data_IF_044902437540
#
_entry.id   IF_044902437540
#
_cell.length_a   1.000
_cell.length_b   1.000
_cell.length_c   1.000
_cell.angle_alpha   90.00
_cell.angle_beta   90.00
_cell.angle_gamma   90.00
#
_symmetry.space_group_name_H-M   'P 1'
#
loop_
_entity.id
_entity.type
_entity.pdbx_description
1 polymer ?
#
# COMPACT_ATOMS: atom_id res chain seq x y z
N UNK A 1 4.66 112.39 21.27
CA UNK A 1 6.65 112.68 20.74
C UNK A 1 6.53 110.64 20.70
N UNK A 2 6.83 110.31 19.04
CA UNK A 2 7.25 109.25 18.93
C UNK A 2 6.30 107.33 19.36
N UNK A 3 5.93 106.68 18.75
CA UNK A 3 5.93 106.47 17.77
C UNK A 3 4.98 105.26 17.72
N UNK A 4 4.09 105.42 16.48
CA UNK A 4 3.59 103.57 15.92
C UNK A 4 2.40 102.91 16.58
N UNK A 5 1.41 102.85 16.18
CA UNK A 5 0.73 101.59 16.09
C UNK A 5 0.67 101.27 14.76
N UNK A 6 0.15 100.20 13.95
CA UNK A 6 0.04 98.69 14.31
C UNK A 6 0.22 97.60 13.07
N UNK A 7 0.29 96.10 13.37
CA UNK A 7 -0.12 95.70 12.34
C UNK A 7 -0.78 94.02 12.91
N UNK A 8 -1.45 93.14 12.97
CA UNK A 8 -1.72 91.73 12.97
C UNK A 8 -0.54 91.05 11.66
N UNK A 9 -0.20 90.42 12.13
CA UNK A 9 -0.08 88.87 11.40
C UNK A 9 0.13 87.82 12.63
N UNK A 10 -1.43 87.11 12.02
CA UNK A 10 -1.42 85.33 12.38
C UNK A 10 -0.44 84.52 11.74
N UNK A 11 0.73 84.02 12.41
CA UNK A 11 1.55 83.06 11.86
C UNK A 11 0.51 81.84 12.66
N UNK A 12 0.19 81.24 11.61
CA UNK A 12 -0.05 79.45 11.30
C UNK A 12 0.93 78.93 11.26
N UNK A 13 1.28 78.71 12.30
CA UNK A 13 2.47 77.02 12.28
C UNK A 13 1.63 75.74 11.17
N UNK A 14 2.28 75.88 10.09
CA UNK A 14 1.13 74.64 9.33
C UNK A 14 2.77 73.70 9.49
N UNK A 15 2.20 72.49 11.09
CA UNK A 15 2.66 71.28 11.59
C UNK A 15 2.51 70.39 10.21
N UNK A 16 3.56 70.30 9.12
CA UNK A 16 3.81 69.19 8.40
C UNK A 16 3.91 67.95 9.03
N UNK A 17 2.67 67.58 9.02
CA UNK A 17 2.65 66.11 9.78
C UNK A 17 3.42 64.88 8.22
N UNK A 18 4.98 64.97 8.20
CA UNK A 18 5.22 63.97 7.23
C UNK A 18 5.07 62.38 7.85
N UNK A 19 3.91 61.95 7.64
CA UNK A 19 3.60 60.46 7.48
C UNK A 19 4.51 59.85 6.24
N UNK A 20 5.71 59.60 6.83
CA UNK A 20 6.68 58.54 6.69
C UNK A 20 5.71 56.91 6.68
N UNK A 21 4.48 56.98 5.94
CA UNK A 21 4.43 55.82 5.02
C UNK A 21 5.84 54.21 4.85
N UNK A 22 6.05 54.29 6.20
CA UNK A 22 7.44 53.36 5.81
C UNK A 22 6.46 52.21 4.72
N UNK A 23 6.70 52.15 4.23
CA UNK A 23 6.47 50.66 3.47
C UNK A 23 7.71 49.44 4.13
N UNK A 24 7.24 48.91 4.85
CA UNK A 24 8.01 47.84 5.09
C UNK A 24 8.11 46.71 4.00
N UNK A 25 8.65 47.17 3.02
CA UNK A 25 8.57 45.78 2.23
C UNK A 25 9.99 44.81 2.82
N UNK A 26 8.96 43.62 3.40
CA UNK A 26 10.09 42.61 3.90
C UNK A 26 10.67 42.64 2.97
N UNK A 27 12.08 42.65 2.98
CA UNK A 27 12.94 42.17 1.66
C UNK A 27 13.19 40.83 2.38
N UNK A 28 12.10 39.65 1.49
CA UNK A 28 12.51 38.43 2.26
C UNK A 28 14.46 38.12 1.45
N UNK A 29 15.31 37.57 2.73
CA UNK A 29 16.73 37.37 2.33
C UNK A 29 16.58 36.48 1.41
N UNK A 30 16.92 36.54 0.38
CA UNK A 30 17.55 35.49 -0.98
C UNK A 30 17.84 34.43 -0.32
N UNK A 31 17.10 33.02 -0.30
CA UNK A 31 17.49 31.89 0.55
C UNK A 31 19.01 31.56 0.38
N UNK A 32 19.60 31.18 1.25
CA UNK A 32 20.80 31.15 1.37
C UNK A 32 21.35 29.75 0.22
N UNK A 33 20.49 28.96 0.20
CA UNK A 33 19.96 27.70 -0.67
C UNK A 33 20.00 28.00 -1.91
N UNK A 34 20.69 28.46 -2.94
CA UNK A 34 20.38 28.84 -4.20
C UNK A 34 21.07 27.85 -5.15
N UNK A 35 21.20 28.54 -6.38
CA UNK A 35 21.80 28.59 -7.44
C UNK A 35 23.35 28.29 -7.45
N UNK A 36 23.91 28.83 -6.52
CA UNK A 36 25.05 28.25 -6.04
C UNK A 36 25.53 27.27 -4.78
N UNK A 37 24.60 27.12 -4.23
CA UNK A 37 24.64 25.81 -3.54
C UNK A 37 24.23 24.68 -4.01
N UNK A 38 23.06 24.25 -4.77
CA UNK A 38 22.76 22.67 -5.16
C UNK A 38 23.22 22.93 -6.75
N UNK A 39 23.44 21.69 -6.57
CA UNK A 39 24.40 21.27 -8.13
C UNK A 39 23.27 21.43 -8.92
N UNK A 40 23.22 22.05 -10.13
CA UNK A 40 22.79 22.12 -11.41
C UNK A 40 22.32 20.95 -12.46
N UNK A 41 22.91 19.44 -11.91
CA UNK A 41 22.60 18.10 -12.56
C UNK A 41 21.65 17.58 -13.38
N UNK A 42 22.46 17.47 -14.62
CA UNK A 42 21.14 16.75 -15.52
C UNK A 42 20.88 15.26 -15.00
N UNK A 43 19.64 14.80 -14.89
CA UNK A 43 18.95 13.93 -14.83
C UNK A 43 18.39 13.77 -15.98
N UNK A 44 17.80 12.41 -15.63
CA UNK A 44 16.45 12.15 -16.79
C UNK A 44 15.49 11.15 -16.31
N UNK A 45 13.89 11.77 -16.53
CA UNK A 45 13.23 11.45 -15.34
C UNK A 45 13.04 9.76 -16.11
N UNK A 46 11.79 8.89 -15.53
CA UNK A 46 11.36 7.58 -15.96
C UNK A 46 10.58 7.78 -17.04
N UNK A 47 10.25 8.78 -17.91
CA UNK A 47 9.37 9.40 -19.19
C UNK A 47 10.55 9.02 -19.98
N UNK A 48 11.94 9.76 -19.94
CA UNK A 48 13.28 9.64 -20.49
C UNK A 48 13.37 11.11 -20.59
N UNK A 49 12.95 12.05 -20.23
CA UNK A 49 12.95 13.41 -20.53
C UNK A 49 14.04 13.74 -19.60
N UNK A 50 15.19 15.05 -20.05
CA UNK A 50 16.21 15.54 -19.68
C UNK A 50 15.77 16.82 -18.34
N UNK A 51 15.99 16.64 -17.65
CA UNK A 51 16.13 17.71 -16.64
C UNK A 51 17.32 18.02 -15.59
N UNK A 52 16.99 19.43 -15.41
CA UNK A 52 18.52 19.96 -14.52
C UNK A 52 17.82 20.42 -13.10
N UNK A 53 18.75 19.76 -12.23
CA UNK A 53 17.70 19.26 -10.50
C UNK A 53 17.55 20.47 -9.69
N UNK A 54 18.57 21.63 -10.30
CA UNK A 54 18.04 22.86 -9.26
C UNK A 54 17.08 23.55 -10.09
N UNK A 55 16.96 23.78 -11.46
CA UNK A 55 15.89 24.73 -12.20
C UNK A 55 14.47 23.78 -12.32
N UNK A 56 14.75 22.75 -12.49
CA UNK A 56 13.85 21.87 -13.36
C UNK A 56 12.96 21.35 -11.91
N UNK A 57 13.94 20.90 -10.88
CA UNK A 57 13.43 19.81 -9.94
C UNK A 57 13.08 20.88 -8.62
N UNK A 58 14.20 21.82 -8.25
CA UNK A 58 14.09 22.35 -6.85
C UNK A 58 13.19 23.78 -6.69
N UNK A 59 14.02 24.46 -7.92
CA UNK A 59 13.62 25.69 -7.64
C UNK A 59 12.38 26.46 -7.35
N UNK A 60 12.20 27.35 -6.34
CA UNK A 60 10.65 27.87 -6.19
C UNK A 60 9.65 26.31 -5.90
N UNK A 61 9.95 25.20 -5.47
CA UNK A 61 8.82 24.33 -4.86
C UNK A 61 9.58 23.72 -3.79
N UNK A 62 8.29 23.14 -3.42
CA UNK A 62 7.92 22.09 -2.12
C UNK A 62 8.66 20.64 -2.74
N UNK A 63 9.47 20.25 -2.24
CA UNK A 63 10.36 18.84 -2.34
C UNK A 63 10.39 18.41 -1.42
N UNK A 64 10.32 16.57 -1.84
CA UNK A 64 10.37 15.32 -1.52
C UNK A 64 11.85 14.58 -2.02
N UNK A 65 12.42 14.38 -1.38
CA UNK A 65 13.88 13.58 -1.99
C UNK A 65 14.46 12.40 -1.23
N UNK A 66 14.35 11.49 -1.90
CA UNK A 66 14.85 10.22 -1.60
C UNK A 66 15.86 9.68 -3.02
N UNK A 67 16.96 8.74 -2.45
CA UNK A 67 17.51 8.07 -2.82
C UNK A 67 17.31 6.08 -3.03
N UNK A 68 16.87 6.18 -4.27
CA UNK A 68 16.77 4.54 -3.80
C UNK A 68 17.29 3.53 -4.91
N UNK A 69 17.05 1.95 -4.89
CA UNK A 69 17.61 1.35 -6.42
C UNK A 69 15.76 0.49 -6.22
N UNK A 70 15.60 0.38 -7.71
CA UNK A 70 14.59 -0.83 -7.70
C UNK A 70 15.01 -2.22 -7.39
N UNK A 71 15.90 -2.95 -7.52
CA UNK A 71 16.57 -3.97 -7.01
C UNK A 71 16.44 -4.34 -5.46
N UNK A 72 16.71 -3.08 -4.72
CA UNK A 72 16.77 -3.28 -3.51
C UNK A 72 15.47 -4.20 -2.59
N UNK A 73 15.44 -5.18 -2.24
CA UNK A 73 14.65 -6.32 -1.84
C UNK A 73 13.66 -6.05 -0.70
N UNK A 74 13.99 -5.16 0.04
CA UNK A 74 13.66 -4.70 1.46
C UNK A 74 12.78 -3.91 1.85
N UNK A 75 14.41 -2.83 2.00
CA UNK A 75 13.81 -0.89 2.69
C UNK A 75 13.29 -0.21 1.17
N UNK A 76 13.52 0.14 0.26
CA UNK A 76 13.29 0.85 -0.89
C UNK A 76 12.16 0.01 -1.52
N UNK A 77 11.01 -0.95 -1.50
CA UNK A 77 9.64 -0.73 -1.35
C UNK A 77 8.95 -0.48 -0.15
N UNK A 78 9.22 -0.39 1.09
CA UNK A 78 8.06 0.05 1.83
C UNK A 78 8.72 1.65 2.39
N UNK A 79 9.66 2.44 1.99
CA UNK A 79 9.72 3.31 1.77
C UNK A 79 8.56 4.01 0.98
N UNK A 80 8.84 3.42 -0.80
CA UNK A 80 7.98 3.65 -1.54
C UNK A 80 6.35 3.56 -1.20
N UNK A 81 5.90 2.74 -0.47
CA UNK A 81 4.98 2.43 0.27
C UNK A 81 4.01 3.30 1.57
N UNK A 82 5.35 3.53 2.20
CA UNK A 82 5.22 5.28 3.17
C UNK A 82 4.58 6.25 2.21
N UNK A 83 5.23 6.88 1.02
CA UNK A 83 4.89 8.18 0.63
C UNK A 83 3.92 7.93 -0.23
N UNK A 84 3.37 6.57 -0.79
CA UNK A 84 2.29 6.72 -1.41
C UNK A 84 1.25 6.61 -0.75
N UNK A 85 1.42 6.44 0.89
CA UNK A 85 0.22 7.03 1.91
C UNK A 85 0.06 7.99 2.19
N UNK A 86 1.37 8.99 1.97
CA UNK A 86 1.67 10.53 2.40
C UNK A 86 0.92 11.13 0.84
N UNK A 87 1.12 10.61 -0.30
CA UNK A 87 0.83 10.93 -1.30
C UNK A 87 -0.95 11.25 -1.37
N UNK A 88 -1.50 10.09 -0.60
CA UNK A 88 -3.14 9.72 -1.11
C UNK A 88 -3.74 10.84 0.38
N UNK A 89 -3.05 11.54 1.32
CA UNK A 89 -3.27 12.23 2.28
C UNK A 89 -3.25 13.61 1.99
N UNK A 90 -2.09 14.07 0.96
CA UNK A 90 -1.94 15.27 0.38
C UNK A 90 -2.91 15.38 -0.95
N UNK A 91 -3.04 14.33 -1.51
CA UNK A 91 -3.91 14.71 -2.60
C UNK A 91 -4.02 15.54 -3.83
N UNK A 92 -4.73 16.14 -4.20
CA UNK A 92 -4.36 17.10 -5.25
C UNK A 92 -3.14 17.99 -5.26
N UNK A 93 -2.43 18.01 -3.91
CA UNK A 93 -1.12 19.03 -3.69
C UNK A 93 0.37 18.42 -4.47
N UNK A 94 -0.22 16.95 -4.84
CA UNK A 94 1.11 16.28 -5.06
C UNK A 94 0.94 16.99 -6.50
N UNK A 95 2.23 17.17 -7.37
CA UNK A 95 2.39 17.59 -8.55
C UNK A 95 1.85 19.25 -8.80
N UNK A 96 1.40 19.84 -7.85
CA UNK A 96 0.97 21.42 -8.17
C UNK A 96 1.71 22.24 -7.22
N UNK A 97 1.55 22.13 -5.86
CA UNK A 97 2.92 22.92 -5.14
C UNK A 97 4.15 22.09 -4.19
N UNK A 98 3.53 20.94 -4.27
CA UNK A 98 4.70 19.70 -3.51
C UNK A 98 4.84 18.85 -4.48
N UNK A 99 6.16 18.29 -4.58
CA UNK A 99 6.83 17.52 -5.79
C UNK A 99 7.54 16.52 -5.35
N UNK A 100 7.78 15.00 -4.97
CA UNK A 100 8.05 14.13 -4.95
C UNK A 100 9.05 13.80 -5.81
N UNK A 101 10.43 13.22 -5.44
CA UNK A 101 11.94 13.02 -6.41
C UNK A 101 12.13 11.65 -6.30
N UNK A 102 11.98 10.53 -6.19
CA UNK A 102 13.23 9.45 -6.43
C UNK A 102 13.90 9.09 -7.19
N UNK A 103 15.20 8.77 -6.37
CA UNK A 103 16.61 9.56 -7.86
C UNK A 103 17.40 7.96 -7.60
N UNK A 104 17.76 7.11 -8.54
CA UNK A 104 18.20 6.16 -8.27
C UNK A 104 19.95 6.20 -8.05
N UNK A 105 19.92 5.13 -7.73
CA UNK A 105 21.86 5.68 -6.96
C UNK A 105 22.28 4.05 -7.92
N UNK A 106 21.43 3.14 -8.76
CA UNK A 106 22.09 2.30 -9.35
C UNK A 106 21.71 2.68 -10.77
N UNK A 107 22.29 3.53 -11.80
CA UNK A 107 21.97 3.83 -12.95
C UNK A 107 22.37 3.08 -13.97
N UNK A 108 22.98 1.85 -13.45
CA UNK A 108 23.37 1.01 -14.64
C UNK A 108 22.27 0.02 -14.67
N UNK A 109 21.25 -0.29 -13.62
CA UNK A 109 20.43 -1.39 -13.64
C UNK A 109 18.69 -0.31 -13.97
N UNK A 110 18.96 1.00 -12.93
CA UNK A 110 17.35 1.45 -13.28
C UNK A 110 17.68 2.44 -14.44
N UNK A 111 17.51 1.96 -15.45
CA UNK A 111 16.68 2.86 -16.72
C UNK A 111 15.27 3.51 -16.64
N UNK A 112 15.31 4.04 -17.36
CA UNK A 112 13.65 5.20 -17.34
C UNK A 112 13.07 3.75 -17.26
N UNK A 113 12.68 3.06 -18.48
CA UNK A 113 11.96 2.03 -18.42
C UNK A 113 11.32 0.95 -17.11
N UNK A 114 12.78 0.36 -16.12
CA UNK A 114 12.63 0.15 -15.23
C UNK A 114 12.37 0.49 -14.20
N UNK A 115 12.52 2.05 -13.90
CA UNK A 115 11.99 2.50 -13.23
C UNK A 115 11.00 3.20 -13.08
N UNK A 116 9.74 3.12 -14.57
CA UNK A 116 8.32 3.54 -14.64
C UNK A 116 7.62 2.29 -14.63
N UNK A 117 8.09 1.19 -14.77
CA UNK A 117 7.89 -0.03 -13.95
C UNK A 117 7.67 -0.34 -12.65
N UNK A 118 8.77 -0.31 -11.58
CA UNK A 118 8.61 0.36 -10.43
C UNK A 118 7.69 0.92 -9.77
N UNK A 119 7.76 2.34 -10.48
CA UNK A 119 7.02 3.39 -9.75
C UNK A 119 5.52 2.99 -10.51
N UNK A 120 4.82 2.39 -11.20
CA UNK A 120 3.58 1.99 -11.89
C UNK A 120 3.20 1.22 -10.90
N UNK A 121 3.97 -0.40 -10.38
CA UNK A 121 3.73 -1.32 -9.68
C UNK A 121 3.19 -0.65 -8.27
N UNK A 122 3.69 0.09 -7.79
CA UNK A 122 3.22 0.81 -6.51
C UNK A 122 1.89 1.94 -6.78
N UNK A 123 2.35 2.62 -7.91
CA UNK A 123 0.85 3.43 -8.28
C UNK A 123 1.29 4.68 -7.69
N UNK A 124 2.89 5.19 -7.60
CA UNK A 124 3.44 6.13 -7.11
C UNK A 124 3.17 7.01 -8.70
N UNK A 125 2.87 8.58 -7.93
CA UNK A 125 2.15 9.75 -9.13
C UNK A 125 3.41 10.78 -9.41
N UNK A 126 4.41 10.50 -8.63
CA UNK A 126 5.65 11.01 -8.55
C UNK A 126 6.98 11.01 -9.32
N UNK A 127 7.57 11.74 -9.68
CA UNK A 127 8.91 11.47 -10.58
C UNK A 127 9.91 10.87 -10.38
N UNK A 128 10.50 9.66 -10.85
CA UNK A 128 11.48 8.67 -10.44
C UNK A 128 12.81 9.40 -11.59
N UNK A 129 14.00 9.03 -10.85
CA UNK A 129 14.93 9.87 -11.84
C UNK A 129 16.37 8.90 -11.64
N UNK A 130 16.79 8.91 -13.04
CA UNK A 130 18.45 8.27 -12.88
C UNK A 130 19.45 9.30 -13.50
N UNK A 131 20.55 9.04 -13.66
CA UNK A 131 21.30 9.62 -14.07
C UNK A 131 23.13 9.56 -14.09
N UNK A 132 23.68 10.30 -14.57
CA UNK A 132 25.14 9.87 -14.28
C UNK A 132 25.65 9.64 -12.87
N UNK A 133 26.60 8.63 -12.52
CA UNK A 133 26.94 8.10 -11.04
C UNK A 133 27.55 8.44 -10.37
N UNK A 134 28.55 9.71 -10.65
CA UNK A 134 29.24 10.28 -10.19
C UNK A 134 28.23 11.72 -9.86
N UNK A 135 27.81 12.28 -10.95
CA UNK A 135 26.74 13.32 -10.51
C UNK A 135 25.49 13.18 -9.51
N UNK A 136 25.12 11.72 -9.38
CA UNK A 136 23.98 11.16 -8.13
C UNK A 136 24.32 11.58 -6.99
N UNK A 137 25.87 10.70 -7.14
CA UNK A 137 27.12 10.81 -5.70
C UNK A 137 27.20 12.41 -5.15
N UNK A 138 27.27 13.22 -6.16
CA UNK A 138 27.65 14.51 -5.69
C UNK A 138 26.34 15.12 -5.53
N UNK A 139 25.30 14.95 -6.00
CA UNK A 139 24.24 15.62 -5.12
C UNK A 139 23.68 15.10 -3.60
N UNK A 140 24.10 13.15 -3.89
CA UNK A 140 23.70 12.72 -2.36
C UNK A 140 24.74 13.47 -1.08
N UNK A 141 25.56 13.68 -1.75
CA UNK A 141 26.55 14.80 -0.94
C UNK A 141 26.45 15.85 -0.10
N UNK A 142 26.21 16.52 -1.48
CA UNK A 142 25.45 18.16 -0.96
C UNK A 142 24.22 18.39 -0.45
N UNK A 143 23.17 16.96 -0.95
CA UNK A 143 21.84 16.80 -0.20
C UNK A 143 22.10 16.34 1.94
N UNK A 144 23.96 16.37 1.68
CA UNK A 144 23.76 15.33 3.25
C UNK A 144 23.69 13.75 2.74
N UNK A 145 22.53 13.28 2.28
CA UNK A 145 22.44 11.80 1.96
C UNK A 145 23.22 10.87 2.17
N UNK A 146 24.54 11.49 1.93
CA UNK A 146 25.66 10.60 1.56
C UNK A 146 26.69 9.91 3.11
N UNK A 147 26.30 8.94 3.40
CA UNK A 147 28.12 8.35 4.56
C UNK A 147 28.64 7.77 4.13
N UNK A 148 29.96 8.13 4.44
CA UNK A 148 30.96 7.24 3.62
C UNK A 148 30.98 5.74 3.83
N UNK A 149 31.02 5.49 5.64
CA UNK A 149 31.46 4.67 6.04
C UNK A 149 30.27 3.33 5.70
N UNK A 150 29.02 3.62 5.28
CA UNK A 150 28.78 2.86 4.80
C UNK A 150 28.61 2.18 3.31
N UNK A 151 29.56 2.93 2.10
CA UNK A 151 29.76 2.64 0.74
C UNK A 151 30.73 1.94 0.65
N UNK A 152 30.86 0.49 1.27
CA UNK A 152 31.73 -0.25 1.28
C UNK A 152 31.87 -1.30 -0.24
N UNK A 153 31.02 -0.14 -1.73
CA UNK A 153 31.25 -0.73 -2.73
C UNK A 153 29.71 -1.50 -2.93
N UNK A 154 29.36 -1.90 -2.20
CA UNK A 154 27.78 -2.47 -2.27
C UNK A 154 26.66 -0.86 -2.13
N UNK A 155 25.72 -1.75 -2.64
CA UNK A 155 24.00 -0.23 -2.69
C UNK A 155 23.42 0.16 -1.51
N UNK A 156 24.25 -0.34 -0.47
CA UNK A 156 23.96 0.19 0.85
C UNK A 156 24.23 1.91 0.86
N UNK A 157 23.03 2.36 1.29
CA UNK A 157 22.68 3.89 1.50
C UNK A 157 21.82 4.06 2.55
N UNK A 158 21.91 5.54 3.01
CA UNK A 158 21.31 5.92 4.10
C UNK A 158 19.75 6.47 3.51
N UNK A 159 18.97 5.21 4.18
CA UNK A 159 17.28 5.29 3.93
C UNK A 159 16.72 6.57 4.36
N UNK A 160 17.49 7.96 5.05
CA UNK A 160 16.78 9.20 5.14
C UNK A 160 16.37 9.84 3.83
N UNK A 161 15.09 10.71 3.56
CA UNK A 161 15.00 11.46 2.70
C UNK A 161 15.48 12.88 3.35
N UNK A 162 15.29 13.61 2.60
CA UNK A 162 15.11 15.06 2.60
C UNK A 162 13.73 16.03 2.26
N UNK A 163 13.43 16.47 3.06
CA UNK A 163 12.38 17.56 2.61
C UNK A 163 12.51 19.38 2.68
N UNK A 164 12.16 19.65 1.72
CA UNK A 164 12.57 21.44 1.64
C UNK A 164 11.59 22.35 0.85
N UNK A 165 12.26 23.12 1.11
CA UNK A 165 11.37 24.90 0.29
C UNK A 165 12.36 25.52 -0.20
N UNK A 166 12.72 25.49 -0.96
CA UNK A 166 13.91 26.50 -1.67
C UNK A 166 13.81 27.73 -1.72
N UNK A 167 12.46 28.29 -1.92
CA UNK A 167 11.76 29.83 -1.41
C UNK A 167 11.87 30.08 -0.38
N UNK A 168 11.44 29.34 0.88
CA UNK A 168 11.84 29.68 2.08
C UNK A 168 12.98 29.52 2.96
N UNK A 169 14.20 28.43 2.08
CA UNK A 169 15.14 28.45 2.28
C UNK A 169 15.27 27.11 3.71
N UNK A 170 13.68 26.40 3.83
CA UNK A 170 14.01 25.56 4.39
C UNK A 170 14.04 24.02 4.45
N UNK A 171 14.79 23.24 4.84
CA UNK A 171 15.24 22.08 4.29
C UNK A 171 15.65 21.15 5.22
N UNK A 172 14.89 20.01 6.03
CA UNK A 172 14.85 19.03 7.25
C UNK A 172 15.48 17.34 6.75
N UNK A 173 16.55 17.05 6.92
CA UNK A 173 16.48 15.18 6.71
C UNK A 173 15.08 15.03 7.46
N UNK A 174 14.49 13.17 6.86
CA UNK A 174 13.54 12.91 7.61
C UNK A 174 13.43 11.90 7.36
N UNK A 175 12.90 10.68 8.07
CA UNK A 175 12.52 9.48 7.82
C UNK A 175 11.37 8.82 7.26
N UNK A 176 11.61 8.34 6.03
CA UNK A 176 10.51 7.96 5.24
C UNK A 176 9.37 7.26 5.88
N UNK A 177 10.04 6.50 7.46
CA UNK A 177 8.93 5.69 8.31
C UNK A 177 8.25 6.40 9.45
N UNK A 178 8.65 7.83 9.37
CA UNK A 178 7.53 8.62 10.13
C UNK A 178 6.05 8.71 9.95
N UNK A 179 5.49 9.03 11.02
CA UNK A 179 3.89 9.03 10.48
C UNK A 179 3.80 10.06 9.65
N UNK A 180 2.85 9.44 8.91
CA UNK A 180 2.35 9.88 7.27
C UNK A 180 1.52 10.81 7.39
N UNK A 181 0.93 11.14 8.40
CA UNK A 181 -0.35 12.49 8.70
C UNK A 181 0.90 13.91 8.88
N UNK A 182 2.01 13.10 10.19
CA UNK A 182 3.10 14.15 10.62
C UNK A 182 4.06 14.79 9.39
N UNK A 183 4.16 13.59 8.57
CA UNK A 183 4.77 14.00 7.43
C UNK A 183 4.61 15.08 6.25
N UNK A 184 3.53 14.52 6.11
CA UNK A 184 1.97 15.38 4.73
C UNK A 184 2.21 17.05 6.00
N UNK A 185 1.63 17.02 6.94
CA UNK A 185 1.58 18.03 7.71
C UNK A 185 2.49 19.24 7.84
N UNK A 186 3.87 18.54 7.56
CA UNK A 186 5.31 18.72 7.68
C UNK A 186 5.64 19.67 6.42
N UNK A 187 5.28 18.50 5.42
CA UNK A 187 5.90 18.75 3.34
C UNK A 187 4.61 20.23 3.28
N UNK A 188 3.36 19.50 3.63
CA UNK A 188 2.10 20.69 3.13
C UNK A 188 2.51 22.51 3.47
N UNK A 189 2.42 22.60 5.43
CA UNK A 189 2.25 23.36 5.96
C UNK A 189 3.46 23.92 6.85
N UNK A 190 4.62 23.00 6.96
CA UNK A 190 5.52 23.79 8.02
C UNK A 190 7.01 24.52 7.35
N UNK A 191 6.68 23.90 5.47
CA UNK A 191 7.53 24.44 5.01
C UNK A 191 7.45 25.68 4.09
N UNK A 192 6.00 26.21 3.69
CA UNK A 192 5.48 27.33 3.62
C UNK A 192 5.49 27.87 4.53
N UNK A 193 5.84 28.94 5.39
CA UNK A 193 5.65 29.49 6.40
C UNK A 193 4.34 29.44 7.72
N UNK A 194 3.49 28.35 7.32
CA UNK A 194 2.29 28.33 8.52
C UNK A 194 1.09 29.02 7.89
N UNK A 195 0.67 28.48 6.69
CA UNK A 195 -0.32 29.50 5.79
C UNK A 195 -1.66 29.62 6.83
N UNK A 196 -2.22 29.04 7.88
CA UNK A 196 -2.90 29.02 9.46
C UNK A 196 -2.93 29.09 10.34
N UNK A 197 -2.95 29.90 11.69
CA UNK A 197 -3.14 29.12 12.79
C UNK A 197 -4.12 28.49 13.61
N UNK A 198 -3.57 26.87 13.57
CA UNK A 198 -4.74 26.00 14.52
C UNK A 198 -5.63 27.30 15.70
N UNK A 199 -7.07 26.95 15.65
CA UNK A 199 -7.01 27.82 17.06
C UNK A 199 -7.21 26.80 18.04
N UNK A 200 -6.23 27.21 19.16
CA UNK A 200 -5.85 26.52 20.17
C UNK A 200 -7.26 26.72 21.00
N UNK A 201 -7.21 24.93 21.03
CA UNK A 201 -8.15 24.17 22.11
C UNK A 201 -7.45 24.12 23.45
N UNK A 202 -8.24 24.25 24.53
CA UNK A 202 -8.05 24.38 25.92
C UNK A 202 -6.88 22.77 26.31
N UNK A 203 -6.29 22.66 26.59
CA UNK A 203 -5.64 21.60 27.24
C UNK A 203 -6.64 20.08 28.07
N UNK A 204 -7.24 20.65 29.08
CA UNK A 204 -8.57 20.28 29.30
C UNK A 204 -9.24 19.29 28.11
N UNK A 205 -9.13 19.78 26.87
CA UNK A 205 -9.90 19.20 25.97
C UNK A 205 -9.14 17.91 25.29
N UNK A 206 -8.11 17.69 25.41
CA UNK A 206 -6.74 16.83 24.89
C UNK A 206 -7.90 15.25 25.20
N UNK A 207 -7.13 14.79 23.58
CA UNK A 207 -7.78 13.79 23.73
C UNK A 207 -6.81 12.65 24.58
N UNK A 208 -7.67 11.83 25.52
CA UNK A 208 -6.64 10.81 26.57
C UNK A 208 -5.77 10.09 25.71
N UNK A 209 -4.56 9.84 25.88
CA UNK A 209 -4.08 9.18 25.44
C UNK A 209 -3.96 7.56 25.32
N UNK A 210 -4.37 6.70 24.19
CA UNK A 210 -4.37 5.34 24.28
C UNK A 210 -3.26 4.73 24.84
N UNK A 211 -3.41 3.48 25.77
CA UNK A 211 -2.67 2.28 25.61
C UNK A 211 -2.47 1.15 24.42
N UNK A 212 -1.64 0.98 23.71
CA UNK A 212 -1.69 0.57 22.43
C UNK A 212 -1.09 -0.74 23.22
N UNK A 213 -2.19 -2.00 22.62
CA UNK A 213 -1.17 -3.18 22.99
C UNK A 213 0.04 -3.48 22.16
N UNK A 214 0.85 -4.37 22.50
CA UNK A 214 1.95 -4.65 21.72
C UNK A 214 1.75 -4.85 20.52
N UNK A 215 0.91 -6.22 20.09
CA UNK A 215 0.10 -6.49 18.92
C UNK A 215 -0.41 -5.50 18.29
N UNK A 216 -0.63 -4.40 18.66
CA UNK A 216 -1.18 -3.06 17.83
C UNK A 216 0.03 -2.42 17.36
N UNK A 217 1.10 -2.51 18.53
CA UNK A 217 2.03 -1.80 17.95
C UNK A 217 3.61 -1.96 16.86
N UNK A 218 3.28 -3.29 17.07
CA UNK A 218 3.34 -4.14 16.03
C UNK A 218 2.95 -3.95 14.14
N UNK A 219 1.57 -4.13 14.57
CA UNK A 219 1.26 -3.88 13.29
C UNK A 219 1.31 -2.52 13.06
N UNK A 220 1.61 -1.56 13.52
CA UNK A 220 1.24 -0.44 13.17
C UNK A 220 2.50 0.06 12.38
N UNK A 221 3.90 -0.40 13.22
CA UNK A 221 5.19 -0.49 12.84
C UNK A 221 5.59 -1.02 11.51
N UNK A 222 5.06 -2.33 11.62
CA UNK A 222 5.52 -3.89 10.40
C UNK A 222 4.79 -4.16 9.33
N UNK A 223 3.56 -3.86 10.01
CA UNK A 223 2.02 -4.19 9.05
C UNK A 223 1.47 -2.98 8.19
N UNK A 224 0.82 -2.04 9.22
CA UNK A 224 0.21 -1.14 8.16
C UNK A 224 0.59 -0.31 7.53
N UNK A 225 1.96 -0.17 6.96
CA UNK A 225 2.52 0.32 5.61
C UNK A 225 2.17 -0.39 4.08
N UNK A 226 1.30 -1.33 4.44
CA UNK A 226 1.60 -2.70 3.08
C UNK A 226 -0.51 -2.65 3.35
N UNK A 227 -0.56 -2.74 4.37
CA UNK A 227 -1.67 -3.44 5.13
C UNK A 227 -2.73 -2.97 5.95
N UNK A 228 -4.21 -3.10 5.59
CA UNK A 228 -5.13 -2.52 6.11
C UNK A 228 -5.65 -3.40 7.17
N UNK A 229 -6.61 -3.24 7.67
CA UNK A 229 -7.49 -3.74 8.29
C UNK A 229 -9.16 -3.53 8.64
N UNK A 230 -9.73 -3.22 7.14
CA UNK A 230 -10.92 -2.22 6.86
C UNK A 230 -12.27 -3.25 6.98
N UNK A 231 -12.30 -3.99 6.40
CA UNK A 231 -13.41 -4.84 6.30
C UNK A 231 -14.22 -4.04 4.59
N UNK A 232 -13.36 -3.57 4.44
CA UNK A 232 -14.11 -2.67 3.30
C UNK A 232 -13.06 -3.63 1.93
N UNK A 233 -14.32 -3.83 0.50
CA UNK A 233 -13.61 -4.90 -0.11
C UNK A 233 -12.42 -4.39 -0.58
N UNK A 234 -10.80 -4.53 -0.36
CA UNK A 234 -9.83 -4.41 -1.07
C UNK A 234 -10.01 -4.56 -2.14
N UNK A 235 -10.57 -4.84 -2.97
CA UNK A 235 -10.48 -5.43 -4.58
C UNK A 235 -9.73 -4.84 -5.22
N UNK A 236 -9.29 -5.65 -6.35
CA UNK A 236 -8.35 -4.77 -7.34
C UNK A 236 -8.88 -3.58 -8.13
N UNK A 237 -10.20 -3.30 -7.92
CA UNK A 237 -11.11 -1.98 -8.35
C UNK A 237 -10.31 -1.17 -7.67
N UNK A 238 -9.33 -1.12 -6.80
CA UNK A 238 -9.09 0.00 -5.60
C UNK A 238 -8.19 0.71 -6.45
N UNK A 239 -7.25 0.14 -7.36
CA UNK A 239 -6.68 0.65 -8.37
C UNK A 239 -6.99 1.59 -9.59
N UNK A 240 -8.17 1.51 -9.61
CA UNK A 240 -9.15 2.60 -10.56
C UNK A 240 -9.76 3.45 -9.46
N UNK A 241 -9.04 4.90 -10.27
CA UNK A 241 -9.16 5.82 -9.56
C UNK A 241 -10.67 6.31 -8.47
N UNK A 242 -10.74 7.15 -7.26
CA UNK A 242 -11.72 8.05 -7.08
C UNK A 242 -12.05 7.22 -5.48
N UNK A 243 -11.70 5.68 -5.21
CA UNK A 243 -12.56 5.22 -4.00
C UNK A 243 -12.00 5.95 -2.44
N UNK A 244 -12.49 6.56 -2.20
CA UNK A 244 -12.42 7.08 -0.35
C UNK A 244 -13.21 6.26 0.37
N UNK A 245 -12.86 4.97 1.14
CA UNK A 245 -13.55 4.76 2.53
C UNK A 245 -13.50 5.81 3.93
N UNK A 246 -14.89 6.81 3.99
CA UNK A 246 -14.73 7.35 5.02
C UNK A 246 -14.87 6.31 6.55
N UNK A 247 -14.08 6.50 7.08
CA UNK A 247 -14.10 6.56 8.56
C UNK A 247 -15.44 8.24 8.85
N UNK A 248 -16.79 7.81 8.74
CA UNK A 248 -16.95 9.40 9.35
C UNK A 248 -16.81 9.46 10.68
N UNK A 249 -16.35 9.09 11.53
CA UNK A 249 -15.81 9.53 12.56
C UNK A 249 -15.10 10.75 12.55
N UNK A 250 -13.99 10.24 11.45
CA UNK A 250 -12.60 11.45 11.71
C UNK A 250 -12.84 12.19 10.66
N UNK A 251 -13.42 12.02 9.14
CA UNK A 251 -13.22 12.78 7.83
C UNK A 251 -12.03 11.89 7.49
N UNK A 252 -11.11 10.97 8.04
CA UNK A 252 -9.54 10.80 7.50
C UNK A 252 -9.78 9.80 6.54
N UNK A 253 -9.64 9.96 5.15
CA UNK A 253 -9.59 8.90 4.19
C UNK A 253 -8.48 7.88 4.20
N UNK A 254 -9.48 6.36 4.41
CA UNK A 254 -7.70 5.41 4.54
C UNK A 254 -7.12 5.04 3.20
N UNK A 255 -5.89 5.35 3.12
CA UNK A 255 -5.11 5.09 2.20
C UNK A 255 -5.62 3.82 1.33
N UNK A 256 -5.24 3.46 0.54
CA UNK A 256 -5.32 2.12 -0.26
C UNK A 256 -4.31 1.25 -0.06
N UNK A 257 -4.22 -0.19 1.13
CA UNK A 257 -3.33 -0.96 0.98
C UNK A 257 -2.89 -1.30 -0.28
N UNK A 258 -1.18 -1.70 -0.36
CA UNK A 258 -0.39 -1.90 -1.10
C UNK A 258 -1.06 -3.85 -1.30
N UNK A 259 -0.95 -4.16 0.06
CA UNK A 259 -0.99 -5.69 0.04
C UNK A 259 -2.38 -5.92 0.46
N UNK A 260 -3.06 -7.03 0.43
CA UNK A 260 -4.20 -7.68 0.89
C UNK A 260 -4.70 -7.02 2.26
N UNK A 261 -6.16 -6.81 2.11
CA UNK A 261 -6.95 -6.42 3.33
C UNK A 261 -7.22 -7.58 4.66
N UNK A 262 -6.57 -7.32 5.38
CA UNK A 262 -6.18 -8.23 6.53
C UNK A 262 -7.48 -8.88 7.61
N UNK A 263 -8.60 -7.87 7.22
CA UNK A 263 -10.43 -7.89 7.92
C UNK A 263 -10.36 -9.45 7.86
N UNK A 264 -10.66 -9.96 8.61
CA UNK A 264 -10.95 -11.55 9.08
C UNK A 264 -9.81 -12.54 8.38
N UNK A 265 -9.04 -12.32 8.21
CA UNK A 265 -7.74 -13.13 7.83
C UNK A 265 -7.31 -14.60 8.53
N UNK A 266 -7.63 -14.22 9.50
CA UNK A 266 -7.78 -15.23 10.59
C UNK A 266 -9.03 -16.65 10.58
N UNK A 267 -9.97 -15.85 9.99
CA UNK A 267 -10.88 -16.87 9.78
C UNK A 267 -11.01 -16.90 8.57
N UNK A 268 -9.72 -16.84 7.34
CA UNK A 268 -9.26 -16.75 6.41
C UNK A 268 -8.59 -17.75 5.41
N UNK A 269 -7.72 -17.98 6.46
CA UNK A 269 -6.24 -18.93 6.13
C UNK A 269 -6.18 -19.42 7.81
N UNK A 270 -5.33 -20.66 7.74
CA UNK A 270 -4.59 -21.25 8.57
C UNK A 270 -4.09 -20.95 8.77
N UNK A 271 -3.77 -21.19 10.36
CA UNK A 271 -2.87 -20.08 11.53
C UNK A 271 -1.28 -20.34 11.44
N UNK A 272 -1.27 -22.09 11.01
CA UNK A 272 0.36 -22.31 10.89
C UNK A 272 1.01 -21.41 9.68
N UNK A 273 0.42 -21.42 8.51
CA UNK A 273 0.20 -20.79 7.16
C UNK A 273 0.66 -19.57 8.12
N UNK A 274 -0.05 -18.37 8.13
CA UNK A 274 -0.77 -17.68 8.21
C UNK A 274 0.88 -17.20 9.35
N UNK A 275 1.13 -17.93 10.26
CA UNK A 275 2.43 -17.50 11.33
C UNK A 275 4.06 -17.52 10.02
N UNK A 276 3.78 -19.75 9.59
CA UNK A 276 5.06 -18.93 8.15
C UNK A 276 5.23 -17.33 7.24
N UNK A 277 4.24 -17.56 6.97
CA UNK A 277 4.40 -16.05 6.05
C UNK A 277 4.52 -14.88 6.35
N UNK A 278 3.73 -14.94 7.98
CA UNK A 278 4.31 -13.55 8.01
C UNK A 278 6.17 -13.37 8.53
N UNK A 279 6.16 -14.57 9.12
CA UNK A 279 8.06 -14.70 9.47
C UNK A 279 8.94 -15.17 8.53
N UNK A 280 8.31 -15.20 7.43
CA UNK A 280 9.65 -15.92 6.23
C UNK A 280 8.66 -15.80 4.97
N UNK A 281 7.83 -14.69 4.31
CA UNK A 281 7.76 -15.01 3.27
C UNK A 281 8.51 -15.10 2.08
N UNK A 282 9.41 -14.41 2.10
CA UNK A 282 10.74 -15.26 1.08
C UNK A 282 11.04 -16.37 0.85
N UNK A 283 11.45 -17.12 2.23
CA UNK A 283 11.64 -18.42 2.18
C UNK A 283 10.00 -19.22 1.12
N UNK A 284 9.29 -18.84 1.78
CA UNK A 284 7.57 -19.21 1.23
C UNK A 284 7.74 -18.89 0.10
N UNK A 285 7.82 -17.89 -1.22
CA UNK A 285 8.52 -17.64 -2.56
C UNK A 285 9.35 -18.67 -3.55
N UNK A 286 10.23 -18.35 -2.27
CA UNK A 286 11.20 -19.18 -2.91
C UNK A 286 10.91 -20.70 -2.91
N UNK A 287 10.40 -21.70 -2.03
CA UNK A 287 9.86 -22.42 -1.92
C UNK A 287 7.93 -22.86 -3.04
N UNK A 288 8.09 -21.83 -3.73
CA UNK A 288 6.70 -21.72 -4.49
C UNK A 288 5.36 -21.84 -3.77
N UNK A 289 5.35 -21.88 -2.49
CA UNK A 289 4.30 -22.07 -1.81
C UNK A 289 2.95 -21.52 -2.57
N UNK A 290 1.83 -22.51 -3.08
CA UNK A 290 1.02 -22.33 -3.71
C UNK A 290 0.06 -21.17 -3.62
N UNK A 291 -0.23 -20.72 -2.39
CA UNK A 291 -0.73 -19.65 -1.64
C UNK A 291 0.01 -18.34 -1.66
N UNK A 292 1.26 -18.48 -1.77
CA UNK A 292 2.21 -17.29 -1.70
C UNK A 292 2.68 -17.02 -2.49
N UNK A 293 2.57 -17.90 -3.71
CA UNK A 293 2.62 -17.88 -5.33
C UNK A 293 1.68 -17.15 -6.09
N UNK A 294 0.23 -17.40 -5.52
CA UNK A 294 -1.14 -16.89 -5.80
C UNK A 294 -0.91 -15.42 -5.54
N UNK A 295 -0.57 -14.76 -4.39
CA UNK A 295 -1.03 -13.71 -3.57
C UNK A 295 0.16 -13.12 -4.63
N UNK A 296 1.57 -13.47 -4.58
CA UNK A 296 2.49 -12.78 -5.44
C UNK A 296 2.22 -11.75 -6.78
N UNK A 297 1.27 -12.96 -7.59
CA UNK A 297 0.90 -12.83 -9.03
C UNK A 297 -0.20 -11.98 -8.78
N UNK A 298 -1.32 -11.77 -7.66
CA UNK A 298 -1.95 -10.81 -7.61
C UNK A 298 -2.04 -9.66 -7.27
N UNK A 299 -1.23 -9.44 -6.32
CA UNK A 299 -0.18 -8.00 -6.22
C UNK A 299 0.93 -7.46 -7.47
N UNK A 300 0.56 -7.94 -8.23
CA UNK A 300 1.68 -7.39 -9.31
C UNK A 300 2.75 -7.64 -9.00
N UNK A 301 3.39 -8.50 -8.66
CA UNK A 301 4.92 -9.56 -8.69
C UNK A 301 5.20 -8.30 -7.52
N UNK A 302 4.83 -7.94 -6.09
CA UNK A 302 5.18 -7.08 -4.96
C UNK A 302 5.46 -8.40 -4.18
N UNK A 303 6.57 -8.47 -3.73
CA UNK A 303 7.01 -9.67 -2.65
C UNK A 303 6.20 -8.64 -1.49
N UNK A 304 6.22 -9.91 -0.31
CA UNK A 304 5.72 -9.13 1.22
C UNK A 304 7.70 -9.10 1.65
N UNK A 305 7.69 -8.36 2.41
CA UNK A 305 9.09 -8.09 2.91
C UNK A 305 9.15 -8.73 3.62
N UNK A 306 10.37 -9.35 4.24
CA UNK A 306 10.66 -10.16 5.65
C UNK A 306 11.12 -9.06 6.63
N UNK A 307 10.27 -9.06 7.43
CA UNK A 307 10.17 -8.00 9.09
C UNK A 307 11.07 -8.59 9.95
N UNK A 308 11.54 -10.04 9.73
CA UNK A 308 11.95 -10.71 10.95
C UNK A 308 11.39 -11.10 12.05
N UNK A 309 10.17 -11.32 12.15
CA UNK A 309 8.96 -11.17 13.28
C UNK A 309 9.73 -12.89 14.28
N UNK A 310 9.65 -12.55 15.51
CA UNK A 310 9.45 -13.77 16.23
C UNK A 310 8.11 -13.95 16.55
N UNK A 311 8.36 -15.32 16.39
CA UNK A 311 7.03 -16.74 16.48
C UNK A 311 6.07 -15.76 17.98
N UNK A 312 5.97 -15.23 18.99
CA UNK A 312 5.80 -14.23 19.72
C UNK A 312 5.16 -13.09 18.65
N UNK A 313 5.57 -12.19 18.83
CA UNK A 313 5.57 -10.77 17.94
C UNK A 313 4.57 -11.02 16.74
N UNK A 314 4.79 -12.59 16.08
CA UNK A 314 3.80 -12.99 14.88
C UNK A 314 2.25 -12.92 15.42
N UNK A 315 2.12 -13.95 16.61
CA UNK A 315 1.30 -14.18 17.55
C UNK A 315 0.20 -12.93 17.82
N UNK A 316 1.48 -12.28 18.36
CA UNK A 316 0.82 -10.49 18.98
C UNK A 316 0.08 -10.04 18.08
N UNK A 317 0.82 -10.03 17.01
CA UNK A 317 -0.28 -9.25 15.73
C UNK A 317 -1.43 -10.21 15.19
N UNK A 318 -1.41 -11.54 15.06
CA UNK A 318 -2.57 -11.90 14.66
C UNK A 318 -3.62 -11.95 15.26
N UNK A 319 -3.30 -11.66 16.84
CA UNK A 319 -3.89 -11.41 18.16
C UNK A 319 -4.88 -9.86 17.90
N UNK A 320 -3.72 -9.28 17.47
CA UNK A 320 -4.66 -7.64 17.10
C UNK A 320 -5.35 -7.63 16.13
N UNK A 321 -4.70 -8.12 14.81
CA UNK A 321 -5.76 -8.26 13.55
C UNK A 321 -7.26 -9.35 13.91
N UNK A 322 -7.25 -10.28 14.54
CA UNK A 322 -8.24 -10.79 15.11
C UNK A 322 -8.94 -9.65 16.34
N UNK A 323 -8.90 -9.50 17.13
CA UNK A 323 -10.09 -8.58 17.82
C UNK A 323 -10.01 -7.06 16.76
N UNK A 324 -9.48 -6.36 16.27
CA UNK A 324 -9.65 -5.59 15.64
C UNK A 324 -10.88 -6.02 14.06
N UNK A 325 -10.45 -7.24 13.94
CA UNK A 325 -11.76 -7.54 12.63
C UNK A 325 -12.77 -7.86 13.39
N UNK A 326 -13.02 -8.43 14.59
CA UNK A 326 -13.65 -8.62 15.57
C UNK A 326 -14.57 -6.99 16.17
N UNK A 327 -13.55 -6.05 16.58
CA UNK A 327 -14.22 -4.26 16.46
C UNK A 327 -15.26 -4.36 15.45
N UNK A 328 -14.97 -4.35 14.21
CA UNK A 328 -15.12 -4.08 12.65
C UNK A 328 -16.42 -4.67 12.92
N UNK A 329 -16.39 -6.15 12.98
CA UNK A 329 -17.33 -6.45 12.75
C UNK A 329 -19.00 -5.86 13.38
N UNK A 330 -18.58 -6.16 14.74
CA UNK A 330 -19.75 -5.89 15.54
C UNK A 330 -19.86 -4.31 15.70
N UNK A 331 -19.20 -3.49 14.95
CA UNK A 331 -19.93 -2.02 15.02
C UNK A 331 -20.88 -1.57 13.36
N UNK A 332 -21.02 -3.09 12.90
CA UNK A 332 -22.00 -2.95 11.86
C UNK A 332 -21.28 -3.03 10.36
N UNK A 333 -22.32 -2.89 9.44
CA UNK A 333 -21.48 -2.21 8.10
C UNK A 333 -21.32 -0.77 8.18
N UNK A 334 -20.32 -0.47 7.58
CA UNK A 334 -20.44 1.16 7.54
C UNK A 334 -20.82 1.97 6.51
N UNK A 335 -21.89 2.29 6.24
CA UNK A 335 -22.48 2.84 5.15
C UNK A 335 -21.74 3.95 4.34
N UNK A 336 -21.15 3.33 3.18
CA UNK A 336 -20.39 4.43 2.06
C UNK A 336 -21.89 5.14 1.81
N UNK A 337 -21.54 6.34 1.80
CA UNK A 337 -22.86 7.18 1.28
C UNK A 337 -22.89 6.94 -0.35
N UNK A 338 -23.92 6.25 -1.20
CA UNK A 338 -23.83 6.47 -2.22
C UNK A 338 -23.30 5.01 -3.29
N UNK A 339 -23.42 4.18 -3.04
CA UNK A 339 -23.51 2.27 -3.31
C UNK A 339 -25.18 2.12 -3.18
N UNK A 340 -25.85 2.43 -4.19
CA UNK A 340 -26.43 1.12 -4.08
C UNK A 340 -25.65 0.15 -5.04
N UNK A 341 -25.26 -1.19 -5.01
CA UNK A 341 -25.15 -2.29 -4.55
C UNK A 341 -26.30 -2.99 -5.17
N UNK A 342 -26.60 -3.26 -6.71
CA UNK A 342 -27.92 -4.37 -6.87
C UNK A 342 -27.49 -5.68 -6.01
N UNK A 343 -28.69 -6.33 -5.90
CA UNK A 343 -28.87 -7.45 -4.90
C UNK A 343 -28.94 -8.55 -5.78
N UNK A 344 -28.12 -8.51 -6.86
CA UNK A 344 -27.69 -9.59 -7.89
C UNK A 344 -26.34 -10.45 -7.95
N UNK A 345 -25.18 -9.77 -6.78
CA UNK A 345 -23.82 -10.28 -6.36
C UNK A 345 -23.97 -12.00 -5.68
N UNK A 346 -24.31 -12.41 -6.33
CA UNK A 346 -24.31 -13.68 -5.50
C UNK A 346 -23.19 -15.02 -6.49
N UNK A 347 -22.59 -14.32 -7.26
CA UNK A 347 -21.54 -14.80 -8.33
C UNK A 347 -20.01 -15.01 -6.93
N UNK A 348 -19.99 -16.51 -6.98
CA UNK A 348 -18.35 -16.72 -6.70
C UNK A 348 -17.93 -17.07 -7.93
N UNK A 349 -16.43 -16.21 -8.17
CA UNK A 349 -15.24 -16.48 -8.87
C UNK A 349 -14.43 -17.58 -8.63
N UNK A 350 -14.54 -18.63 -9.90
CA UNK A 350 -13.77 -19.75 -9.59
C UNK A 350 -12.88 -19.60 -10.49
N UNK A 351 -11.47 -19.60 -10.20
CA UNK A 351 -9.98 -19.84 -10.31
C UNK A 351 -9.76 -20.73 -10.91
N UNK A 352 -8.76 -21.13 -11.32
CA UNK A 352 -7.45 -22.57 -11.49
C UNK A 352 -8.27 -23.65 -11.08
N UNK A 353 -9.53 -23.71 -12.14
CA UNK A 353 -10.37 -25.28 -12.22
C UNK A 353 -9.89 -25.80 -13.41
N UNK A 354 -9.53 -27.22 -12.68
CA UNK A 354 -9.06 -28.05 -13.33
C UNK A 354 -9.12 -29.57 -12.69
N UNK A 355 -9.30 -30.44 -13.70
CA UNK A 355 -9.06 -32.26 -13.68
C UNK A 355 -7.71 -32.70 -13.65
N UNK A 356 -7.60 -33.43 -12.76
CA UNK A 356 -6.13 -34.37 -13.50
C UNK A 356 -6.80 -35.56 -14.32
N UNK A 357 -5.81 -35.43 -14.91
CA UNK A 357 -6.31 -36.90 -15.28
C UNK A 357 -5.72 -38.33 -15.17
N UNK A 358 -6.59 -39.53 -14.91
CA UNK A 358 -6.09 -40.33 -14.12
C UNK A 358 -5.57 -41.42 -14.97
N UNK A 359 -4.67 -42.55 -14.50
CA UNK A 359 -4.26 -43.57 -15.16
C UNK A 359 -5.08 -44.02 -15.66
N UNK A 360 -4.94 -45.19 -16.84
CA UNK A 360 -6.06 -45.79 -17.27
C UNK A 360 -6.90 -46.75 -16.65
N UNK A 361 -6.49 -47.33 -15.70
CA UNK A 361 -7.42 -48.18 -15.11
C UNK A 361 -7.39 -47.72 -13.36
N UNK A 362 -7.55 -46.30 -13.13
CA UNK A 362 -7.47 -45.56 -11.97
C UNK A 362 -8.99 -45.52 -11.78
N UNK A 363 -10.15 -45.51 -11.12
CA UNK A 363 -11.51 -45.11 -10.84
C UNK A 363 -11.47 -43.82 -10.46
N UNK A 364 -10.82 -43.39 -9.76
CA UNK A 364 -10.89 -41.82 -8.77
C UNK A 364 -9.81 -40.55 -10.11
N UNK A 365 -10.59 -39.77 -10.36
CA UNK A 365 -9.85 -38.29 -10.63
C UNK A 365 -9.13 -37.34 -9.90
N UNK A 366 -8.91 -36.52 -9.36
CA UNK A 366 -8.87 -35.56 -8.39
C UNK A 366 -8.92 -34.11 -9.41
N UNK A 367 -9.79 -33.20 -8.73
CA UNK A 367 -9.96 -31.62 -8.97
C UNK A 367 -9.99 -30.92 -8.11
N UNK A 368 -9.32 -29.53 -8.79
CA UNK A 368 -8.63 -28.63 -8.48
C UNK A 368 -9.18 -27.19 -8.77
N UNK A 369 -9.67 -26.40 -7.83
CA UNK A 369 -10.21 -25.18 -8.35
C UNK A 369 -10.30 -24.14 -7.40
N UNK A 370 -10.23 -22.75 -7.35
CA UNK A 370 -10.08 -21.77 -5.79
C UNK A 370 -11.40 -21.31 -6.23
N UNK A 371 -12.06 -21.19 -5.42
CA UNK A 371 -13.81 -20.20 -4.85
C UNK A 371 -13.01 -18.82 -4.55
N UNK A 372 -13.42 -17.74 -4.95
CA UNK A 372 -13.24 -16.50 -4.65
C UNK A 372 -14.95 -16.25 -4.30
N UNK A 373 -14.77 -15.67 -3.14
CA UNK A 373 -16.11 -15.24 -2.14
C UNK A 373 -16.15 -13.58 -2.06
N UNK A 374 -16.37 -12.72 -2.89
CA UNK A 374 -16.45 -11.26 -3.55
C UNK A 374 -17.60 -10.57 -1.96
N UNK A 375 -18.63 -11.62 -1.73
CA UNK A 375 -19.68 -10.62 -0.77
C UNK A 375 -19.45 -10.87 0.63
N UNK A 376 -19.66 -9.80 1.22
CA UNK A 376 -20.21 -9.91 3.08
C UNK A 376 -20.68 -10.90 3.78
N UNK A 377 -21.13 -12.19 3.15
CA UNK A 377 -22.13 -13.11 3.67
C UNK A 377 -20.83 -14.25 3.20
N UNK A 378 -21.12 -15.42 4.25
CA UNK A 378 -20.42 -16.78 4.18
C UNK A 378 -20.86 -17.29 3.45
N UNK A 379 -20.45 -18.31 2.63
CA UNK A 379 -21.28 -19.47 1.49
C UNK A 379 -20.51 -20.53 1.86
N UNK A 380 -21.24 -21.52 1.95
CA UNK A 380 -20.69 -22.74 2.59
C UNK A 380 -21.18 -23.77 0.75
N UNK A 381 -19.97 -24.43 0.59
CA UNK A 381 -20.40 -25.20 -1.05
C UNK A 381 -20.46 -26.57 -0.26
N UNK A 382 -21.37 -27.46 -0.21
CA UNK A 382 -22.18 -28.52 0.62
C UNK A 382 -22.16 -30.09 -0.63
N UNK A 383 -22.29 -29.39 -1.71
CA UNK A 383 -22.12 -30.58 -2.84
C UNK A 383 -21.55 -30.36 -4.35
N UNK A 384 -20.68 -30.67 -4.93
CA UNK A 384 -20.49 -30.65 -6.27
C UNK A 384 -21.19 -31.67 -7.32
N UNK A 385 -21.73 -31.93 -8.33
CA UNK A 385 -22.05 -33.05 -9.18
C UNK A 385 -21.67 -32.50 -10.39
N UNK A 386 -21.61 -33.68 -11.40
CA UNK A 386 -21.16 -33.84 -12.78
C UNK A 386 -22.26 -34.67 -13.61
N UNK A 387 -22.28 -34.65 -14.72
CA UNK A 387 -22.77 -35.75 -15.41
C UNK A 387 -21.70 -36.88 -16.01
N UNK A 388 -20.40 -35.72 -16.06
CA UNK A 388 -18.94 -37.00 -15.87
C UNK A 388 -18.78 -37.94 -15.33
N UNK A 389 -19.43 -38.35 -13.59
CA UNK A 389 -18.69 -39.00 -12.75
C UNK A 389 -20.36 -39.05 -11.78
N UNK A 390 -19.79 -40.32 -10.98
CA UNK A 390 -20.82 -41.18 -10.38
C UNK A 390 -21.07 -40.15 -8.87
N UNK A 391 -20.10 -40.09 -8.42
CA UNK A 391 -19.97 -39.27 -7.20
C UNK A 391 -18.62 -38.23 -7.47
N UNK A 392 -19.13 -37.18 -6.68
CA UNK A 392 -17.84 -35.96 -6.40
C UNK A 392 -17.85 -35.72 -4.75
N UNK A 393 -16.58 -36.06 -4.11
CA UNK A 393 -16.41 -35.48 -2.68
C UNK A 393 -15.90 -34.65 -2.26
N UNK A 394 -16.02 -33.72 -1.62
CA UNK A 394 -14.39 -33.10 -1.09
C UNK A 394 -13.83 -33.50 -0.22
N UNK A 395 -12.47 -33.42 -0.08
CA UNK A 395 -11.44 -34.48 0.68
C UNK A 395 -10.61 -33.28 1.18
N UNK A 396 -9.56 -33.58 2.17
CA UNK A 396 -8.23 -33.32 3.13
C UNK A 396 -7.50 -34.01 3.44
N UNK A 397 -6.68 -33.58 2.99
CA UNK A 397 -5.59 -34.45 3.73
C UNK A 397 -5.07 -34.23 5.44
N UNK A 398 -5.55 -34.78 6.11
CA UNK A 398 -5.54 -34.65 7.44
C UNK A 398 -4.29 -35.77 8.19
N UNK A 399 -3.69 -34.91 9.30
CA UNK A 399 -2.98 -36.05 10.45
C UNK A 399 -3.70 -36.95 10.91
N UNK A 400 -3.78 -38.26 10.82
CA UNK A 400 -4.67 -38.96 11.85
C UNK A 400 -4.08 -40.46 12.57
N UNK A 401 -3.51 -39.85 13.46
CA UNK A 401 -2.78 -41.02 14.44
C UNK A 401 -1.51 -41.14 14.25
N UNK A 402 -1.08 -39.82 13.73
CA UNK A 402 0.56 -39.81 12.94
C UNK A 402 0.91 -40.56 11.40
N UNK A 403 -0.31 -40.67 10.97
CA UNK A 403 -0.36 -40.96 9.16
C UNK A 403 -1.17 -40.16 8.58
N UNK A 404 -0.57 -39.57 7.73
CA UNK A 404 -1.16 -38.70 6.63
C UNK A 404 -2.56 -39.35 5.90
N UNK A 405 -3.72 -39.11 6.21
CA UNK A 405 -4.76 -39.70 5.66
C UNK A 405 -5.96 -38.73 5.19
N UNK A 406 -6.36 -39.48 3.69
CA UNK A 406 -7.86 -38.27 3.17
C UNK A 406 -8.68 -38.80 4.14
N UNK A 407 -9.15 -37.38 4.86
CA UNK A 407 -10.76 -37.07 5.47
C UNK A 407 -11.72 -36.39 4.18
N UNK A 408 -13.02 -37.14 4.23
CA UNK A 408 -14.07 -36.66 3.74
C UNK A 408 -14.56 -35.37 4.12
N UNK A 409 -15.10 -33.89 3.41
CA UNK A 409 -15.28 -32.65 3.94
C UNK A 409 -17.13 -33.04 3.77
N UNK A 410 -18.07 -32.74 4.40
CA UNK A 410 -18.96 -32.86 4.29
C UNK A 410 -19.53 -31.18 3.75
N UNK A 411 -18.87 -30.34 4.06
CA UNK A 411 -18.85 -28.77 3.32
C UNK A 411 -17.90 -28.41 3.65
N UNK A 412 -17.81 -27.22 2.58
CA UNK A 412 -16.52 -26.37 2.34
C UNK A 412 -17.24 -24.99 2.48
N UNK A 413 -16.40 -24.13 3.97
CA UNK A 413 -16.68 -22.98 3.93
C UNK A 413 -15.96 -21.72 3.22
N UNK A 414 -16.44 -20.95 2.27
CA UNK A 414 -16.16 -19.95 1.74
C UNK A 414 -16.34 -18.52 1.95
N UNK A 415 -15.30 -18.00 3.22
CA UNK A 415 -15.14 -17.32 4.14
C UNK A 415 -16.06 -15.95 3.13
N UNK A 416 -16.45 -15.18 3.86
CA UNK A 416 -17.28 -13.78 3.68
C UNK A 416 -15.65 -13.08 2.72
N UNK A 417 -16.09 -12.05 2.15
CA UNK A 417 -14.53 -11.53 1.42
C UNK A 417 -13.14 -12.31 1.37
N UNK A 418 -13.34 -13.53 1.16
CA UNK A 418 -12.23 -14.55 1.11
C UNK A 418 -12.28 -15.69 0.29
N UNK A 419 -11.32 -16.91 0.43
CA UNK A 419 -11.21 -17.97 -0.87
C UNK A 419 -11.18 -19.09 -0.30
N UNK A 420 -12.20 -19.88 -0.53
CA UNK A 420 -11.13 -21.37 -0.69
C UNK A 420 -10.87 -21.99 -1.59
N UNK A 421 -9.55 -22.66 -1.28
CA UNK A 421 -8.23 -23.19 -2.53
C UNK A 421 -8.47 -24.82 -2.76
N UNK A 422 -8.61 -25.37 -3.30
CA UNK A 422 -8.94 -27.01 -3.39
C UNK A 422 -7.72 -27.21 -4.49
N UNK A 423 -6.42 -27.38 -3.63
CA UNK A 423 -4.76 -27.78 -4.46
C UNK A 423 -4.16 -28.66 -4.36
N UNK A 424 -3.00 -29.45 -5.28
CA UNK A 424 -2.36 -30.16 -5.17
C UNK A 424 -2.10 -30.42 -3.70
N UNK A 425 -1.93 -31.67 -3.03
CA UNK A 425 -1.44 -31.94 -1.80
C UNK A 425 -2.09 -31.12 -0.66
N UNK A 426 -3.51 -30.24 -1.13
CA UNK A 426 -4.40 -29.67 0.06
C UNK A 426 -5.82 -30.19 0.10
N UNK A 427 -6.49 -29.59 -0.18
CA UNK A 427 -8.06 -30.32 -0.25
C UNK A 427 -7.74 -30.09 -1.70
N UNK A 428 -9.14 -31.01 -2.27
CA UNK A 428 -9.27 -31.53 -3.65
C UNK A 428 -10.68 -31.91 -3.62
N UNK A 429 -11.32 -31.65 -4.77
CA UNK A 429 -12.44 -32.84 -4.79
C UNK A 429 -11.90 -34.17 -5.66
N UNK A 430 -12.81 -35.37 -4.73
CA UNK A 430 -12.41 -36.41 -5.27
C UNK A 430 -13.56 -37.35 -6.18
N UNK A 431 -13.31 -37.61 -7.24
CA UNK A 431 -13.74 -37.41 -8.26
C UNK A 431 -14.30 -39.21 -8.76
N UNK A 432 -15.05 -39.82 -8.38
CA UNK A 432 -15.66 -41.22 -8.49
C UNK A 432 -16.04 -42.27 -9.32
N UNK A 433 -15.53 -43.29 -9.96
CA UNK A 433 -16.41 -43.97 -11.09
C UNK A 433 -16.48 -42.59 -12.07
N UNK A 434 -15.50 -42.13 -13.08
CA UNK A 434 -16.11 -41.85 -14.26
C UNK A 434 -16.56 -42.37 -15.30
N UNK A 435 -17.89 -41.80 -15.94
CA UNK A 435 -18.49 -42.46 -17.07
C UNK A 435 -18.39 -42.78 -17.86
N UNK A 436 -16.92 -41.85 -18.75
CA UNK A 436 -16.41 -41.94 -19.83
C UNK A 436 -14.83 -41.90 -19.56
N UNK A 437 -14.25 -43.00 -19.94
CA UNK A 437 -12.52 -42.08 -20.23
C UNK A 437 -12.75 -41.08 -20.44
N UNK A 438 -11.79 -40.07 -19.40
CA UNK A 438 -11.43 -38.99 -19.64
C UNK A 438 -9.89 -38.27 -20.45
N UNK A 439 -10.16 -37.87 -21.42
CA UNK A 439 -8.20 -37.49 -21.93
C UNK A 439 -8.03 -36.13 -22.11
N UNK A 440 -6.70 -35.65 -22.20
CA UNK A 440 -6.29 -34.73 -21.92
C UNK A 440 -7.14 -33.11 -23.06
N UNK A 441 -7.76 -32.21 -22.57
CA UNK A 441 -7.94 -31.19 -22.85
C UNK A 441 -9.53 -31.58 -23.16
N UNK A 442 -9.71 -32.68 -22.21
CA UNK A 442 -11.40 -33.09 -22.11
C UNK A 442 -12.01 -31.60 -21.47
N UNK A 443 -13.10 -31.29 -21.86
CA UNK A 443 -14.10 -30.73 -20.91
C UNK A 443 -15.37 -30.71 -20.00
N UNK A 444 -14.99 -30.74 -18.85
CA UNK A 444 -16.26 -31.34 -18.14
C UNK A 444 -17.15 -30.12 -17.11
N UNK A 445 -18.04 -30.73 -17.29
CA UNK A 445 -19.32 -29.55 -16.59
C UNK A 445 -19.45 -29.95 -15.08
N UNK A 446 -18.91 -28.80 -13.96
CA UNK A 446 -19.12 -29.27 -12.90
C UNK A 446 -20.22 -28.31 -12.22
N UNK A 447 -21.36 -28.83 -11.00
CA UNK A 447 -22.29 -27.74 -10.39
C UNK A 447 -22.25 -28.07 -9.08
N UNK A 448 -21.75 -27.00 -8.46
CA UNK A 448 -21.56 -26.58 -7.39
C UNK A 448 -23.34 -26.00 -6.45
N UNK A 449 -23.19 -27.03 -5.66
CA UNK A 449 -24.06 -26.68 -4.67
C UNK A 449 -23.92 -26.06 -3.44
N UNK A 450 -24.44 -24.83 -3.25
CA UNK A 450 -24.64 -23.94 -1.65
C UNK A 450 -25.59 -24.21 -0.77
N UNK A 451 -25.26 -24.00 0.55
CA UNK A 451 -26.03 -24.25 1.93
C UNK A 451 -27.76 -23.45 1.62
N UNK A 452 -27.43 -22.08 0.52
CA UNK A 452 -28.03 -21.20 0.52
C UNK A 452 -29.18 -21.39 -0.61
N UNK A 453 -29.22 -22.58 -1.13
CA UNK A 453 -29.74 -23.59 -2.04
C UNK A 453 -29.43 -22.87 -3.85
N UNK A 454 -28.57 -21.87 -3.57
CA UNK A 454 -27.91 -21.24 -5.20
C UNK A 454 -27.28 -22.25 -5.37
N UNK A 455 -26.78 -22.39 -6.70
CA UNK A 455 -26.07 -23.38 -7.54
C UNK A 455 -25.28 -22.68 -8.68
N UNK A 456 -24.18 -22.77 -8.87
CA UNK A 456 -23.37 -22.37 -10.08
C UNK A 456 -22.14 -23.74 -10.49
N UNK A 457 -22.83 -23.27 -12.36
CA UNK A 457 -22.16 -24.08 -12.90
C UNK A 457 -20.53 -23.66 -13.29
N UNK A 458 -19.21 -25.09 -13.76
CA UNK A 458 -18.27 -23.85 -14.14
C UNK A 458 -17.40 -25.10 -15.17
N UNK A 459 -17.13 -25.25 -16.16
CA UNK A 459 -16.47 -25.78 -17.16
C UNK A 459 -14.95 -26.32 -16.63
N UNK A 460 -14.49 -27.25 -16.52
CA UNK A 460 -13.04 -27.41 -16.32
C UNK A 460 -12.18 -28.27 -16.91
N UNK A 461 -11.09 -27.76 -17.32
CA UNK A 461 -10.04 -29.14 -18.27
C UNK A 461 -9.79 -29.77 -17.78
N UNK A 462 -9.67 -30.95 -18.33
CA UNK A 462 -8.70 -32.12 -17.56
C UNK A 462 -6.90 -31.85 -18.63
N UNK A 463 -6.19 -32.23 -18.01
CA UNK A 463 -4.77 -31.81 -17.65
C UNK A 463 -4.13 -33.00 -17.06
N UNK A 464 -2.66 -33.32 -17.64
CA UNK A 464 -1.91 -34.24 -17.40
C UNK A 464 -0.67 -33.93 -16.17
N UNK A 465 -1.22 -32.64 -15.66
CA UNK A 465 -0.09 -32.23 -14.66
C UNK A 465 0.13 -32.53 -13.16
#
# INVERSE_FOLDING_TARGET
MSQYQPRLQMSVVLLAVFTLSSSFQVLSAASPWGANYFPNTLLTTHEGRKVRFFDDLIKDKTVVINFIYTACPDTCPLETAQLIRVQNILGNRLGKDVFFYSISIDPKTDTPEVLDAYRSRFGAKWTFLTGNEDDISRLRRKLGLYIEEIQDGSLNHNVSMIIGNQSTGRWMKRSPFENPYVLADQIGNWLSDWKSAKPLTDYASAPKLRNLATGEQLFRTRCQNCHNISGASSGADSRAGSGTSSSEKTGQKVPVALGPDLFAVSQRREKNWLVSWIMAPDKMLAEKDPIAMSLYLQYDRLAMPNMRLTYKETMQILAFIKKESERIAASGPVKAPGSQRSSDDKVVKIVNAWVRQALPEAKVNAGYLTLINPTGQELTLVKVESDAFSQIEIHEMAMQDGLMAMQKLNELLVPAFGQAALLPGGKHLMLKSPRKPLNKDDSIKLTLKFKSGWQQNVSVKVAAK
#
